data_IF_554800297423
#
_entry.id   IF_554800297423
#
_cell.length_a   1.000
_cell.length_b   1.000
_cell.length_c   1.000
_cell.angle_alpha   90.00
_cell.angle_beta   90.00
_cell.angle_gamma   90.00
#
_symmetry.space_group_name_H-M   'P 1'
#
loop_
_entity.id
_entity.type
_entity.pdbx_description
1 polymer ?
#
# COMPACT_ATOMS: atom_id res chain seq x y z
N UNK A 1 22.00 -5.94 -12.38
CA UNK A 1 21.99 -4.51 -12.56
C UNK A 1 21.57 -3.88 -12.24
N UNK A 2 22.27 -2.49 -11.11
CA UNK A 2 21.64 -1.58 -10.34
C UNK A 2 22.30 -0.48 -10.10
N UNK A 3 21.72 0.90 -9.96
CA UNK A 3 22.18 1.99 -9.60
C UNK A 3 21.62 2.29 -7.84
N UNK A 4 22.46 3.28 -7.24
CA UNK A 4 22.65 3.58 -6.00
C UNK A 4 22.40 5.17 -6.32
N UNK A 5 21.44 5.94 -5.86
CA UNK A 5 20.85 7.02 -6.14
C UNK A 5 21.23 7.87 -5.10
N UNK A 6 22.17 8.56 -4.93
CA UNK A 6 21.65 9.69 -3.58
C UNK A 6 20.98 10.98 -3.96
N UNK A 7 19.88 10.90 -3.09
CA UNK A 7 19.15 12.07 -3.10
C UNK A 7 19.49 13.20 -2.46
N UNK A 8 19.30 14.67 -2.66
CA UNK A 8 19.36 15.76 -1.79
C UNK A 8 18.65 17.15 -1.95
N UNK A 9 17.88 17.26 -0.78
CA UNK A 9 16.97 18.79 -0.73
C UNK A 9 17.56 19.43 -0.10
N UNK A 10 18.33 20.21 -0.93
CA UNK A 10 19.48 21.01 -0.10
C UNK A 10 18.83 21.97 1.06
N UNK A 11 17.47 22.42 0.37
CA UNK A 11 16.99 23.36 1.08
C UNK A 11 16.58 23.29 2.16
N UNK A 12 16.24 22.01 2.36
CA UNK A 12 15.35 21.33 3.39
C UNK A 12 16.49 20.24 4.65
N UNK A 13 17.89 20.52 4.05
CA UNK A 13 18.80 19.65 4.74
C UNK A 13 18.47 18.46 4.67
N UNK A 14 17.31 17.67 3.71
CA UNK A 14 17.22 16.13 3.76
C UNK A 14 17.87 15.31 2.66
N UNK A 15 18.83 14.11 2.87
CA UNK A 15 18.97 13.66 2.28
C UNK A 15 18.54 12.40 2.44
N UNK A 16 18.79 11.17 1.13
CA UNK A 16 18.76 9.72 1.31
C UNK A 16 19.17 8.71 0.15
N UNK A 17 19.37 7.55 0.20
CA UNK A 17 20.00 6.98 -0.96
C UNK A 17 18.47 5.61 -1.38
N UNK A 18 18.55 5.71 -2.39
CA UNK A 18 17.45 5.34 -2.65
C UNK A 18 18.30 4.12 -4.27
N UNK A 19 17.96 2.76 -3.95
CA UNK A 19 18.71 1.97 -5.16
C UNK A 19 17.98 1.29 -5.59
N UNK A 20 17.96 1.03 -6.72
CA UNK A 20 17.48 0.68 -8.18
C UNK A 20 17.89 -0.14 -8.62
N UNK A 21 17.25 -1.37 -8.77
CA UNK A 21 17.74 -3.21 -9.58
C UNK A 21 17.19 -3.90 -10.49
N UNK A 22 17.39 -3.71 -11.45
CA UNK A 22 16.58 -4.10 -12.69
C UNK A 22 16.44 -6.29 -12.22
N UNK A 23 15.36 -6.30 -12.27
CA UNK A 23 15.34 -8.11 -11.36
C UNK A 23 14.41 -8.40 -13.44
N UNK A 24 14.33 -9.62 -13.30
CA UNK A 24 14.50 -10.29 -14.46
C UNK A 24 12.71 -9.79 -15.16
N UNK A 25 11.64 -9.51 -14.38
CA UNK A 25 10.50 -9.31 -14.52
C UNK A 25 9.84 -7.77 -14.12
N UNK A 26 10.97 -7.13 -13.82
CA UNK A 26 10.62 -5.47 -13.40
C UNK A 26 11.97 -4.63 -12.75
N UNK A 27 11.40 -3.91 -11.77
CA UNK A 27 12.69 -3.29 -11.01
C UNK A 27 12.29 -3.10 -9.61
N UNK A 28 13.15 -3.51 -8.81
CA UNK A 28 12.53 -3.31 -7.36
C UNK A 28 13.75 -2.38 -6.95
N UNK A 29 12.97 -1.06 -5.89
CA UNK A 29 13.42 -0.11 -5.22
C UNK A 29 14.06 -0.15 -4.46
N UNK A 30 14.76 0.52 -2.99
CA UNK A 30 14.98 0.25 -1.92
C UNK A 30 15.26 1.49 -1.05
N UNK A 31 15.17 1.45 -0.13
CA UNK A 31 15.49 3.16 0.39
C UNK A 31 15.23 2.92 2.13
N UNK A 32 16.84 2.52 2.38
CA UNK A 32 17.24 2.22 4.05
C UNK A 32 17.08 3.52 4.55
N UNK A 33 16.31 2.92 5.96
CA UNK A 33 16.21 3.68 6.76
C UNK A 33 17.49 4.95 7.01
N UNK A 34 18.38 3.68 7.40
CA UNK A 34 19.35 4.53 8.00
C UNK A 34 20.50 5.52 6.42
N UNK A 35 19.94 5.53 6.20
CA UNK A 35 20.71 6.20 4.78
C UNK A 35 19.89 7.52 4.60
N UNK A 36 18.98 8.25 5.41
CA UNK A 36 17.92 9.48 5.80
C UNK A 36 19.04 10.06 6.57
N UNK A 37 18.68 10.84 6.47
CA UNK A 37 19.39 11.98 7.04
C UNK A 37 18.95 13.20 6.82
N UNK A 38 18.45 14.24 8.39
CA UNK A 38 18.37 15.48 8.53
C UNK A 38 19.09 16.44 9.56
N UNK A 39 19.86 17.26 8.73
CA UNK A 39 20.30 18.49 9.13
C UNK A 39 20.18 19.19 9.51
N UNK A 40 18.82 19.68 8.97
CA UNK A 40 18.14 21.37 9.43
C UNK A 40 17.21 20.67 10.56
N UNK A 41 17.09 21.20 11.64
CA UNK A 41 16.06 21.14 12.86
C UNK A 41 14.67 21.48 12.31
N UNK A 42 14.57 22.26 11.70
CA UNK A 42 13.34 23.01 11.09
C UNK A 42 12.43 21.78 9.97
N UNK A 43 13.13 21.14 9.77
CA UNK A 43 12.53 20.46 9.08
C UNK A 43 12.87 18.36 9.15
N UNK A 44 11.89 17.94 8.57
CA UNK A 44 12.05 16.59 9.08
C UNK A 44 11.16 15.67 7.82
N UNK A 45 11.72 15.09 7.02
CA UNK A 45 10.63 14.31 6.06
C UNK A 45 9.60 12.98 6.57
N UNK A 46 8.47 14.20 6.14
CA UNK A 46 6.71 13.51 6.64
C UNK A 46 6.33 11.87 6.14
N UNK A 47 6.76 12.37 4.72
CA UNK A 47 6.14 11.64 3.46
C UNK A 47 7.13 11.34 2.57
N UNK A 48 7.16 9.83 2.33
CA UNK A 48 7.65 9.62 0.97
C UNK A 48 7.10 9.21 -0.01
N UNK A 49 7.21 10.23 -1.61
CA UNK A 49 6.10 9.28 -2.37
C UNK A 49 6.89 9.05 -3.41
N UNK A 50 6.99 7.29 -3.98
CA UNK A 50 7.92 7.06 -4.49
C UNK A 50 7.25 6.76 -6.14
N UNK A 51 8.13 7.79 -7.25
CA UNK A 51 7.69 7.68 -8.36
C UNK A 51 6.15 7.91 -8.88
N UNK A 52 5.57 8.95 -8.02
CA UNK A 52 3.57 9.05 -8.06
C UNK A 52 3.35 9.37 -10.11
N UNK A 53 4.16 9.69 -10.92
CA UNK A 53 3.53 9.79 -11.80
C UNK A 53 4.70 8.33 -12.95
N UNK A 54 4.52 7.44 -12.01
CA UNK A 54 4.86 5.76 -13.08
C UNK A 54 4.04 5.53 -13.51
N UNK A 55 3.90 5.41 -15.44
CA UNK A 55 2.64 5.12 -15.74
C UNK A 55 1.63 5.51 -16.40
N UNK A 56 1.20 7.24 -15.18
CA UNK A 56 0.51 8.36 -15.62
C UNK A 56 -0.13 8.10 -16.96
N UNK A 57 -1.36 8.56 -17.29
CA UNK A 57 -2.09 8.72 -18.51
C UNK A 57 -3.15 9.64 -17.93
N UNK A 58 -3.19 10.58 -19.62
CA UNK A 58 -3.86 11.72 -19.83
C UNK A 58 -5.25 10.94 -19.85
N UNK A 59 -6.76 11.30 -18.99
CA UNK A 59 -7.48 10.98 -19.03
C UNK A 59 -7.84 9.80 -19.68
N UNK A 60 -8.85 9.83 -20.73
CA UNK A 60 -9.13 8.76 -21.70
C UNK A 60 -7.92 8.04 -22.81
N UNK A 61 -7.23 8.71 -22.92
CA UNK A 61 -6.31 8.70 -23.69
C UNK A 61 -5.41 7.22 -24.44
N UNK A 62 -5.34 6.42 -23.29
CA UNK A 62 -5.28 5.27 -23.33
C UNK A 62 -6.37 4.18 -22.48
N UNK A 63 -6.77 3.68 -23.30
CA UNK A 63 -7.73 2.35 -22.35
C UNK A 63 -7.12 1.87 -21.23
N UNK A 64 -7.81 1.68 -19.89
CA UNK A 64 -7.25 0.95 -18.73
C UNK A 64 -7.50 1.16 -17.35
N UNK A 65 -7.25 0.87 -16.37
CA UNK A 65 -7.87 1.14 -15.03
C UNK A 65 -6.97 0.97 -14.28
N UNK A 66 -6.91 1.69 -13.14
CA UNK A 66 -6.09 1.56 -11.82
C UNK A 66 -6.73 0.40 -11.25
N UNK A 67 -6.07 -0.41 -10.73
CA UNK A 67 -6.38 -1.64 -9.40
C UNK A 67 -6.21 -1.43 -8.22
N UNK A 68 -6.59 -1.53 -7.15
CA UNK A 68 -6.79 -1.48 -5.76
C UNK A 68 -7.61 -2.86 -4.88
N UNK A 69 -6.59 -3.27 -3.99
CA UNK A 69 -6.99 -4.63 -3.64
C UNK A 69 -8.13 -4.00 -2.43
N UNK A 70 -9.47 -3.27 -2.71
CA UNK A 70 -10.39 -2.92 -1.30
C UNK A 70 -10.90 -3.82 -1.46
N UNK A 71 -11.13 -4.47 -0.38
CA UNK A 71 -11.88 -5.78 -0.52
C UNK A 71 -12.15 -7.03 -1.56
N UNK A 72 -12.85 -6.95 -2.10
CA UNK A 72 -12.64 -8.26 -3.60
C UNK A 72 -12.05 -7.33 -4.91
N UNK A 73 -11.50 -6.24 -4.33
CA UNK A 73 -10.47 -5.42 -5.43
C UNK A 73 -11.66 -4.41 -6.49
N UNK A 74 -10.97 -3.35 -6.24
CA UNK A 74 -11.89 -1.85 -7.27
C UNK A 74 -10.99 -1.85 -8.16
N UNK A 75 -11.53 -1.64 -9.88
CA UNK A 75 -11.08 -0.97 -11.07
C UNK A 75 -11.85 0.19 -10.83
N UNK A 76 -10.59 1.63 -10.99
CA UNK A 76 -10.80 2.82 -11.34
C UNK A 76 -10.61 2.82 -13.00
N UNK A 77 -11.69 3.18 -14.12
CA UNK A 77 -11.00 3.08 -15.67
C UNK A 77 -10.66 4.60 -15.93
N UNK A 78 -9.92 4.32 -16.84
CA UNK A 78 -9.88 6.18 -17.37
C UNK A 78 -10.49 6.87 -18.29
N UNK A 79 -11.55 5.75 -18.48
CA UNK A 79 -12.51 6.49 -19.46
C UNK A 79 -13.68 6.79 -18.53
N UNK A 80 -14.01 6.52 -17.08
CA UNK A 80 -14.85 7.00 -16.28
C UNK A 80 -14.74 7.94 -15.61
N UNK A 81 -13.53 8.98 -15.59
CA UNK A 81 -12.92 10.11 -14.59
C UNK A 81 -14.19 10.72 -14.14
N UNK A 82 -15.46 10.99 -14.96
CA UNK A 82 -16.26 12.04 -15.03
C UNK A 82 -17.34 11.40 -13.55
N UNK A 83 -17.33 10.55 -13.09
CA UNK A 83 -17.83 9.50 -11.68
C UNK A 83 -16.59 9.81 -11.11
N UNK A 84 -15.55 9.77 -10.87
CA UNK A 84 -14.49 9.92 -9.64
C UNK A 84 -14.38 10.92 -9.31
N UNK A 85 -15.04 11.55 -8.33
CA UNK A 85 -15.11 12.61 -7.31
C UNK A 85 -13.99 12.92 -6.52
N UNK A 86 -13.28 11.93 -5.90
CA UNK A 86 -12.18 12.22 -4.67
C UNK A 86 -10.69 11.81 -5.46
N UNK A 87 -10.03 12.31 -5.02
CA UNK A 87 -8.84 10.99 -4.95
C UNK A 87 -8.81 10.65 -3.60
N UNK A 88 -8.74 8.64 -4.19
CA UNK A 88 -8.69 8.10 -3.17
C UNK A 88 -7.10 7.63 -2.31
N UNK A 89 -7.33 7.89 -0.71
CA UNK A 89 -6.66 7.95 0.04
C UNK A 89 -6.62 6.07 1.05
N UNK A 90 -5.66 5.48 0.86
CA UNK A 90 -5.82 3.97 1.69
C UNK A 90 -4.99 3.54 2.82
N UNK A 91 -4.66 3.40 3.88
CA UNK A 91 -3.62 2.69 4.47
C UNK A 91 -3.83 1.42 4.15
N UNK A 92 -2.58 0.65 4.16
CA UNK A 92 -2.49 -0.44 4.20
C UNK A 92 -2.48 -1.10 5.59
N UNK A 93 -3.69 -2.36 5.91
CA UNK A 93 -4.21 -2.80 7.22
C UNK A 93 -5.13 -1.86 7.72
N UNK A 94 -5.57 -0.73 7.04
CA UNK A 94 -5.98 0.39 8.43
C UNK A 94 -5.30 1.19 9.03
N UNK A 95 -6.64 2.39 9.07
CA UNK A 95 -5.68 3.25 9.99
C UNK A 95 -4.96 3.31 11.14
N UNK A 96 -4.19 3.47 11.70
CA UNK A 96 -4.08 4.17 13.05
C UNK A 96 -4.82 4.87 14.26
N UNK A 97 -5.65 3.94 14.77
CA UNK A 97 -6.65 4.36 15.35
C UNK A 97 -6.46 5.48 16.58
N UNK A 98 -4.86 5.33 17.07
CA UNK A 98 -4.28 5.91 17.83
C UNK A 98 -4.36 7.39 17.58
N UNK A 99 -4.12 7.56 16.25
CA UNK A 99 -3.45 9.02 15.77
C UNK A 99 -4.88 9.48 15.25
N UNK A 100 -6.01 9.02 15.06
CA UNK A 100 -6.90 9.61 14.02
C UNK A 100 -8.41 10.86 15.05
N UNK A 101 -8.07 10.50 16.50
CA UNK A 101 -8.68 11.37 17.27
C UNK A 101 -9.59 10.74 17.83
N UNK A 102 -10.70 9.67 17.24
CA UNK A 102 -11.86 9.47 17.37
C UNK A 102 -11.68 7.95 18.23
N UNK A 103 -12.84 7.61 18.52
CA UNK A 103 -13.00 6.45 19.67
C UNK A 103 -13.24 5.45 18.80
N UNK A 104 -12.84 3.92 18.91
CA UNK A 104 -12.59 3.07 17.67
C UNK A 104 -13.95 2.66 17.39
N UNK A 105 -14.62 2.37 18.76
CA UNK A 105 -16.14 1.73 18.61
C UNK A 105 -17.70 2.95 18.90
N UNK A 106 -17.47 3.68 17.76
CA UNK A 106 -18.40 4.19 17.14
C UNK A 106 -18.85 3.45 16.36
N UNK A 107 -20.03 2.80 16.69
CA UNK A 107 -20.95 1.69 16.03
C UNK A 107 -21.72 2.53 14.55
N UNK A 108 -21.33 3.81 14.26
CA UNK A 108 -22.22 4.47 13.19
C UNK A 108 -21.42 5.39 12.54
N UNK A 109 -19.66 5.11 12.77
CA UNK A 109 -18.73 5.31 11.74
C UNK A 109 -18.11 4.13 11.16
N UNK A 110 -18.49 4.30 9.46
CA UNK A 110 -18.41 3.36 8.79
C UNK A 110 -16.70 2.58 8.57
N UNK A 111 -16.31 1.54 9.30
CA UNK A 111 -15.10 1.11 9.51
C UNK A 111 -14.21 1.47 7.78
N UNK A 112 -13.13 1.87 8.41
CA UNK A 112 -12.42 2.46 8.03
C UNK A 112 -11.97 1.35 6.72
N UNK A 113 -11.88 1.57 5.25
CA UNK A 113 -11.41 0.31 4.54
C UNK A 113 -9.91 -0.08 4.95
N UNK A 114 -10.44 -1.47 4.81
CA UNK A 114 -8.62 -2.30 4.86
C UNK A 114 -8.33 -2.75 3.75
N UNK A 115 -7.25 -2.25 3.27
CA UNK A 115 -6.55 -2.94 2.33
C UNK A 115 -5.44 -4.27 2.86
N UNK A 116 -5.60 -5.49 2.43
CA UNK A 116 -5.09 -6.68 3.26
C UNK A 116 -4.17 -6.91 2.74
N UNK A 117 -3.89 -6.27 1.28
CA UNK A 117 -2.67 -6.98 0.14
C UNK A 117 -1.63 -5.57 -0.10
N UNK A 118 -0.59 -6.15 -0.14
CA UNK A 118 0.50 -4.56 -0.20
C UNK A 118 1.21 -5.02 -1.57
N UNK A 119 -0.36 -4.31 -2.52
CA UNK A 119 -0.25 -4.43 -4.34
C UNK A 119 -0.87 -3.63 -4.30
N UNK A 120 -0.65 -2.84 -5.38
CA UNK A 120 -1.72 -1.91 -6.28
C UNK A 120 -1.12 -2.21 -7.82
N UNK A 121 -1.57 -1.71 -9.18
CA UNK A 121 -1.91 -1.92 -10.28
C UNK A 121 -2.19 -1.07 -11.34
N UNK A 122 -1.91 -1.27 -12.54
CA UNK A 122 -2.27 0.06 -13.84
C UNK A 122 -2.14 -0.67 -14.96
N UNK A 123 -3.51 -0.62 -15.56
CA UNK A 123 -3.22 -1.40 -17.04
C UNK A 123 -3.53 -0.39 -17.73
N UNK A 124 -2.48 -0.65 -19.03
CA UNK A 124 -2.30 0.76 -20.46
C UNK A 124 -2.54 -0.32 -21.28
N UNK A 125 -3.54 -0.54 -22.06
CA UNK A 125 -4.22 -0.72 -23.05
C UNK A 125 -4.73 -2.17 -23.04
N UNK A 126 -5.74 -2.52 -23.29
CA UNK A 126 -6.34 -3.85 -23.08
C UNK A 126 -5.36 -5.13 -23.56
N UNK A 127 -5.11 -6.39 -23.19
CA UNK A 127 -3.97 -7.34 -23.21
C UNK A 127 -2.86 -6.72 -23.87
N UNK A 128 -2.50 -5.26 -23.35
CA UNK A 128 -0.58 -4.85 -23.94
C UNK A 128 0.19 -4.55 -22.66
N UNK A 129 -0.04 -3.74 -22.23
CA UNK A 129 0.79 -3.18 -20.64
C UNK A 129 0.11 -3.19 -19.37
N UNK A 130 1.04 -3.90 -18.20
CA UNK A 130 0.51 -3.30 -17.00
C UNK A 130 1.72 -3.82 -16.16
N UNK A 131 1.35 -2.92 -14.80
CA UNK A 131 2.62 -3.32 -13.66
C UNK A 131 1.51 -3.62 -12.44
N UNK A 132 2.18 -4.61 -11.52
CA UNK A 132 1.69 -4.50 -10.05
C UNK A 132 2.91 -4.03 -9.55
N UNK A 133 2.96 -3.19 -8.40
CA UNK A 133 4.12 -3.29 -7.59
C UNK A 133 3.49 -3.80 -5.81
N UNK A 134 4.47 -4.61 -5.62
CA UNK A 134 4.40 -5.12 -4.38
C UNK A 134 5.35 -4.81 -3.48
N UNK A 135 4.78 -4.22 -2.10
CA UNK A 135 5.59 -3.74 -1.05
C UNK A 135 6.10 -5.21 -0.32
N UNK A 136 7.64 -5.13 -0.28
CA UNK A 136 7.97 -6.05 0.40
C UNK A 136 8.53 -5.66 2.15
N UNK A 137 9.19 -4.52 1.96
CA UNK A 137 9.50 -3.41 3.40
C UNK A 137 8.55 -2.05 3.62
N UNK A 138 8.17 -1.97 4.77
CA UNK A 138 7.64 -0.75 4.99
C UNK A 138 6.33 -0.36 4.78
N UNK A 139 5.49 -1.82 4.83
CA UNK A 139 4.37 -1.87 4.81
C UNK A 139 3.09 -1.35 5.52
N UNK A 140 3.61 -1.28 6.79
CA UNK A 140 2.72 -0.51 8.13
C UNK A 140 2.38 0.52 7.98
N UNK A 141 3.52 1.41 7.39
CA UNK A 141 3.54 2.49 7.44
C UNK A 141 3.24 3.22 6.12
N UNK A 142 2.99 2.27 4.95
CA UNK A 142 2.18 3.11 3.62
C UNK A 142 0.98 2.85 3.42
N UNK A 143 0.73 4.09 2.21
CA UNK A 143 -0.91 3.92 1.97
C UNK A 143 -0.78 4.27 -0.18
N UNK A 144 -2.21 3.41 -0.11
CA UNK A 144 -1.98 4.06 -1.28
C UNK A 144 -2.67 5.19 -2.03
N UNK A 145 -2.38 5.82 -2.24
CA UNK A 145 -2.68 7.59 -3.18
C UNK A 145 -3.17 6.89 -4.91
N UNK A 146 -4.73 6.94 -5.12
CA UNK A 146 -5.07 6.97 -6.17
C UNK A 146 -5.68 8.28 -7.04
N UNK A 147 -5.53 8.68 -8.20
CA UNK A 147 -5.75 9.68 -8.83
C UNK A 147 -6.42 9.70 -10.00
N UNK A 148 -7.70 10.17 -10.15
CA UNK A 148 -8.28 9.91 -11.44
C UNK A 148 -7.97 11.60 -11.72
N UNK A 149 -7.86 11.03 -13.17
CA UNK A 149 -7.66 12.31 -14.37
C UNK A 149 -9.01 13.14 -13.93
N UNK A 150 -8.67 14.95 -13.85
CA UNK A 150 -9.83 15.65 -13.82
C UNK A 150 -10.19 15.97 -11.99
N UNK A 151 -9.66 15.44 -11.15
CA UNK A 151 -9.91 16.03 -10.10
C UNK A 151 -8.52 17.60 -10.06
N UNK A 152 -7.34 17.05 -9.74
CA UNK A 152 -6.28 17.54 -9.39
C UNK A 152 -5.34 17.85 -10.47
N UNK A 153 -5.35 17.02 -11.89
CA UNK A 153 -4.62 16.83 -12.62
C UNK A 153 -5.22 16.24 -13.61
N UNK A 154 -4.99 16.20 -14.83
CA UNK A 154 -5.56 15.47 -16.25
C UNK A 154 -5.12 14.31 -16.42
N UNK A 155 -4.09 13.48 -15.51
CA UNK A 155 -3.74 12.24 -14.91
C UNK A 155 -4.25 11.36 -14.49
N UNK A 156 -4.18 10.09 -14.96
CA UNK A 156 -4.31 8.79 -14.01
C UNK A 156 -3.57 8.49 -13.43
N UNK A 157 -3.22 8.47 -12.23
CA UNK A 157 -1.97 8.01 -11.45
C UNK A 157 -2.09 7.31 -10.35
N UNK A 158 -1.47 6.68 -9.80
CA UNK A 158 -1.40 5.26 -8.61
C UNK A 158 -0.30 5.17 -7.96
N UNK A 159 0.00 5.39 -6.82
CA UNK A 159 1.18 4.90 -6.13
C UNK A 159 1.45 4.80 -4.72
N UNK A 160 2.28 4.14 -4.31
CA UNK A 160 2.52 4.49 -2.70
C UNK A 160 3.61 5.41 -1.79
N UNK A 161 2.87 5.27 -1.22
CA UNK A 161 3.55 6.99 -0.58
C UNK A 161 3.84 6.49 1.26
N UNK A 162 4.98 6.40 1.82
CA UNK A 162 5.80 5.84 3.06
C UNK A 162 5.59 7.19 4.28
N UNK A 163 4.89 7.10 5.18
CA UNK A 163 4.67 8.21 6.29
C UNK A 163 5.90 7.61 7.13
N UNK A 164 7.22 8.24 7.13
CA UNK A 164 7.95 8.53 8.42
C UNK A 164 7.71 9.25 9.94
N UNK A 165 7.41 10.86 9.19
CA UNK A 165 6.45 11.73 10.03
C UNK A 165 4.97 11.87 10.19
N UNK A 166 4.02 11.66 11.15
CA UNK A 166 2.76 12.06 10.74
C UNK A 166 2.57 13.18 11.99
N UNK A 167 1.38 14.21 11.17
CA UNK A 167 0.91 14.80 12.30
C UNK A 167 -0.27 14.29 12.33
N UNK A 168 -0.84 14.04 13.84
CA UNK A 168 -2.04 14.18 14.07
C UNK A 168 -2.67 14.72 15.08
N UNK A 169 -4.28 14.87 15.53
CA UNK A 169 -4.58 15.69 16.31
C UNK A 169 -4.75 15.09 18.16
N UNK A 170 -4.49 15.58 18.78
CA UNK A 170 -4.50 15.21 20.41
C UNK A 170 -5.38 16.14 20.80
N UNK A 171 -6.58 15.17 21.06
CA UNK A 171 -7.73 15.63 22.23
C UNK A 171 -6.77 16.24 23.63
N UNK A 172 -7.71 17.08 24.01
CA UNK A 172 -6.80 17.79 24.98
C UNK A 172 -8.28 17.70 26.29
N UNK A 173 -8.95 17.66 26.03
CA UNK A 173 -10.38 17.63 26.75
C UNK A 173 -11.55 16.63 26.10
N UNK A 174 -12.92 16.07 26.75
CA UNK A 174 -13.71 15.54 26.09
C UNK A 174 -14.33 16.08 24.90
N UNK A 175 -14.78 17.46 25.29
CA UNK A 175 -15.42 18.25 24.40
C UNK A 175 -14.50 18.11 22.89
N UNK A 176 -13.40 17.90 22.67
CA UNK A 176 -13.14 17.50 21.33
C UNK A 176 -11.87 18.65 20.94
N UNK A 177 -11.25 19.88 21.78
CA UNK A 177 -11.11 20.89 22.16
C UNK A 177 -8.91 19.78 22.06
N UNK A 178 -8.44 20.15 21.06
CA UNK A 178 -7.18 19.89 21.07
C UNK A 178 -6.45 20.34 20.14
N UNK A 179 -4.62 20.37 20.35
CA UNK A 179 -3.96 20.56 19.47
C UNK A 179 -3.28 19.70 18.24
N UNK A 180 -3.12 20.15 17.22
CA UNK A 180 -2.74 19.45 16.07
C UNK A 180 -0.84 19.25 16.40
N UNK A 181 -0.14 18.37 16.42
CA UNK A 181 1.08 18.21 16.50
C UNK A 181 1.90 17.09 15.71
N UNK A 182 2.89 16.78 15.90
CA UNK A 182 4.36 15.79 14.89
C UNK A 182 4.53 14.80 15.58
N UNK A 183 4.34 13.61 15.41
CA UNK A 183 4.88 12.63 16.01
C UNK A 183 6.71 13.23 16.53
N UNK A 184 7.05 12.43 17.67
CA UNK A 184 8.15 12.68 18.01
C UNK A 184 9.56 11.85 17.41
N UNK A 185 9.10 10.89 17.26
CA UNK A 185 10.65 10.17 16.80
C UNK A 185 9.67 9.23 15.30
N UNK A 186 10.72 9.41 14.26
CA UNK A 186 10.04 8.95 13.17
C UNK A 186 10.02 7.56 13.30
N UNK A 187 8.45 7.16 12.32
CA UNK A 187 9.29 5.35 12.26
C UNK A 187 10.12 5.20 11.15
N UNK A 188 10.61 3.94 12.24
CA UNK A 188 12.00 3.27 11.72
C UNK A 188 12.27 2.25 11.15
N UNK A 189 11.67 2.56 9.95
CA UNK A 189 11.46 1.30 8.41
C UNK A 189 11.83 0.95 7.22
N UNK A 190 13.30 0.23 6.75
CA UNK A 190 13.36 0.50 5.33
C UNK A 190 12.08 0.66 4.18
N UNK A 191 12.52 1.04 3.38
CA UNK A 191 11.19 0.94 2.09
C UNK A 191 12.00 -0.06 1.22
N UNK A 192 11.14 -1.11 0.80
CA UNK A 192 11.06 -1.75 -0.24
C UNK A 192 10.06 -2.49 -1.29
N UNK A 193 9.96 -2.15 -2.31
CA UNK A 193 9.09 -1.93 -3.12
C UNK A 193 9.75 -2.43 -4.71
N UNK A 194 8.89 -3.56 -5.50
CA UNK A 194 9.30 -3.94 -6.64
C UNK A 194 7.54 -3.44 -7.47
N UNK A 195 8.59 -3.05 -8.51
CA UNK A 195 7.17 -3.10 -9.87
C UNK A 195 7.35 -4.13 -11.08
N UNK A 196 6.63 -5.40 -10.83
CA UNK A 196 6.55 -5.77 -11.51
C UNK A 196 5.60 -5.95 -13.16
N UNK A 197 6.36 -5.63 -14.01
CA UNK A 197 5.42 -5.43 -15.74
C UNK A 197 5.05 -7.45 -16.01
N UNK A 198 3.96 -6.94 -16.70
CA UNK A 198 2.87 -7.71 -17.22
C UNK A 198 2.64 -6.96 -19.00
N UNK A 199 2.71 -8.47 -19.68
CA UNK A 199 2.47 -7.76 -20.87
C UNK A 199 1.67 -8.97 -21.90
N UNK A 200 0.63 -8.83 -23.08
CA UNK A 200 0.28 -9.01 -23.21
C UNK A 200 -0.75 -10.13 -22.45
N UNK A 201 -1.33 -10.97 -22.32
CA UNK A 201 -2.51 -11.96 -22.08
C UNK A 201 -2.67 -11.92 -20.38
N UNK A 202 -1.13 -11.49 -20.03
CA UNK A 202 -1.26 -11.03 -18.38
C UNK A 202 -1.70 -9.80 -18.15
N UNK A 203 -1.47 -8.94 -18.82
CA UNK A 203 -1.92 -7.61 -18.58
C UNK A 203 -3.39 -6.80 -18.56
N UNK A 204 -3.79 -7.60 -17.09
CA UNK A 204 -5.14 -7.35 -16.57
C UNK A 204 -5.01 -7.65 -15.37
N UNK A 205 -5.90 -7.82 -14.40
CA UNK A 205 -6.36 -8.01 -13.01
C UNK A 205 -6.05 -9.26 -12.63
N UNK A 206 -6.44 -10.09 -13.57
CA UNK A 206 -6.45 -11.57 -13.30
C UNK A 206 -4.80 -11.92 -13.53
N UNK A 207 -4.02 -11.31 -14.53
CA UNK A 207 -2.51 -11.27 -14.45
C UNK A 207 -1.67 -10.85 -13.27
N UNK A 208 -2.31 -9.93 -12.61
CA UNK A 208 -1.57 -9.34 -11.87
C UNK A 208 -2.47 -10.55 -10.54
N UNK A 209 -3.16 -10.89 -10.14
CA UNK A 209 -3.31 -11.79 -9.04
C UNK A 209 -2.61 -12.61 -9.22
N UNK A 210 -2.53 -13.79 -10.61
CA UNK A 210 -1.65 -14.87 -10.72
C UNK A 210 -0.04 -14.70 -10.70
N UNK A 211 0.34 -13.16 -11.14
CA UNK A 211 1.89 -12.70 -10.91
C UNK A 211 1.97 -12.65 -9.30
N UNK A 212 0.94 -11.73 -8.79
CA UNK A 212 1.24 -11.64 -7.25
C UNK A 212 1.59 -13.56 -6.28
N UNK A 213 0.83 -14.14 -6.89
CA UNK A 213 1.02 -15.68 -6.02
C UNK A 213 2.11 -16.37 -6.69
N UNK A 214 2.23 -16.10 -7.70
CA UNK A 214 3.87 -16.69 -7.90
C UNK A 214 4.66 -16.06 -7.06
N UNK A 215 4.52 -14.63 -6.85
CA UNK A 215 5.79 -14.19 -6.00
C UNK A 215 5.57 -15.04 -4.19
N UNK A 216 4.44 -15.05 -4.01
CA UNK A 216 4.18 -15.33 -2.92
C UNK A 216 4.45 -16.82 -2.57
N UNK A 217 4.42 -17.89 -3.65
CA UNK A 217 5.12 -19.19 -3.66
C UNK A 217 6.51 -19.10 -3.74
N UNK A 218 7.32 -17.99 -4.95
CA UNK A 218 8.33 -17.88 -4.62
C UNK A 218 9.10 -17.71 -3.31
N UNK A 219 8.61 -16.77 -2.61
CA UNK A 219 8.86 -16.41 -0.99
C UNK A 219 8.62 -17.59 0.10
N UNK A 220 8.06 -18.67 -0.01
CA UNK A 220 7.44 -19.57 0.84
C UNK A 220 6.49 -19.09 1.76
N UNK A 221 5.87 -17.88 1.24
CA UNK A 221 4.62 -17.06 2.39
C UNK A 221 3.34 -17.66 1.79
N UNK A 222 2.97 -18.20 0.48
CA UNK A 222 2.06 -19.47 0.36
C UNK A 222 2.51 -20.75 -0.13
N UNK A 223 1.69 -21.79 0.19
CA UNK A 223 2.65 -22.84 0.42
C UNK A 223 1.65 -23.36 -0.53
N UNK A 224 1.63 -24.61 -1.54
CA UNK A 224 0.74 -25.02 -2.53
C UNK A 224 -0.24 -26.06 -1.44
N UNK A 225 -1.39 -25.99 -1.45
CA UNK A 225 -2.07 -27.31 -0.68
C UNK A 225 -2.16 -28.23 -0.69
N UNK A 226 -1.41 -29.81 -0.25
CA UNK A 226 -1.00 -30.78 -0.46
C UNK A 226 -2.54 -31.49 -0.38
N UNK A 227 -3.02 -31.97 -1.84
CA UNK A 227 -4.15 -32.04 -2.02
C UNK A 227 -4.03 -34.31 -1.93
N UNK A 228 -2.96 -34.50 -1.52
CA UNK A 228 -2.82 -35.94 -1.18
C UNK A 228 -4.21 -36.71 -0.29
N UNK A 229 -4.39 -35.30 0.07
CA UNK A 229 -5.44 -36.02 1.41
C UNK A 229 -7.08 -35.31 1.25
N UNK A 230 -7.34 -36.37 0.36
CA UNK A 230 -8.92 -35.74 -0.39
C UNK A 230 -10.12 -35.97 0.79
N UNK A 231 -9.72 -36.71 2.08
CA UNK A 231 -10.79 -37.23 3.11
C UNK A 231 -10.76 -35.88 3.89
N UNK A 232 -10.16 -34.68 4.25
CA UNK A 232 -10.17 -33.69 5.11
C UNK A 232 -10.83 -32.83 4.69
N UNK A 233 -11.90 -32.46 5.29
CA UNK A 233 -12.60 -31.29 5.31
C UNK A 233 -12.12 -30.47 6.09
N UNK A 234 -11.33 -28.89 5.37
CA UNK A 234 -10.94 -27.69 6.29
C UNK A 234 -11.76 -26.96 6.66
N UNK A 235 -12.35 -27.13 7.92
CA UNK A 235 -12.52 -26.28 9.22
C UNK A 235 -12.02 -25.11 9.22
N UNK A 236 -12.66 -23.88 8.71
CA UNK A 236 -11.79 -22.52 9.95
C UNK A 236 -12.64 -21.87 10.51
N UNK A 237 -12.47 -21.85 11.48
CA UNK A 237 -13.53 -21.39 13.13
C UNK A 237 -12.78 -19.29 13.05
N UNK A 238 -13.50 -18.81 12.38
CA UNK A 238 -13.52 -17.60 13.44
C UNK A 238 -14.10 -17.13 14.68
N UNK A 239 -13.76 -16.38 15.69
CA UNK A 239 -14.30 -16.07 16.88
C UNK A 239 -14.21 -14.68 16.78
N UNK A 240 -15.53 -14.05 16.42
CA UNK A 240 -15.61 -12.32 16.32
C UNK A 240 -16.52 -12.26 17.79
N UNK A 241 -15.53 -11.51 18.39
CA UNK A 241 -15.58 -11.25 19.93
C UNK A 241 -14.72 -10.27 20.70
N UNK A 242 -15.13 -9.08 21.42
CA UNK A 242 -14.18 -8.41 22.06
C UNK A 242 -14.08 -8.85 23.75
N UNK A 243 -13.37 -10.00 24.55
CA UNK A 243 -13.63 -9.92 25.71
C UNK A 243 -12.06 -8.46 25.89
N UNK A 244 -12.26 -7.98 27.04
CA UNK A 244 -11.59 -6.78 27.46
C UNK A 244 -9.95 -7.50 28.17
N UNK A 245 -9.80 -8.81 28.37
CA UNK A 245 -8.82 -9.47 28.78
C UNK A 245 -8.14 -10.35 27.88
N UNK A 246 -7.04 -10.00 27.16
CA UNK A 246 -5.68 -11.38 26.78
C UNK A 246 -6.65 -11.74 25.69
N UNK A 247 -6.23 -10.97 24.28
CA UNK A 247 -6.52 -11.47 22.75
C UNK A 247 -5.41 -12.51 22.56
N UNK A 248 -5.66 -13.76 23.14
CA UNK A 248 -4.80 -15.08 22.83
C UNK A 248 -5.33 -15.20 21.38
N UNK A 249 -4.79 -15.47 20.14
CA UNK A 249 -5.15 -15.41 18.29
C UNK A 249 -4.34 -16.84 18.72
N UNK A 250 -5.84 -18.16 18.74
CA UNK A 250 -5.00 -19.23 18.82
C UNK A 250 -5.69 -19.46 17.30
N UNK A 251 -4.92 -19.38 16.54
CA UNK A 251 -4.82 -20.47 15.17
C UNK A 251 -4.70 -22.08 15.70
N UNK A 252 -5.68 -22.86 16.19
CA UNK A 252 -5.34 -24.63 15.80
C UNK A 252 -5.72 -24.94 14.80
N UNK A 253 -5.47 -25.45 13.73
CA UNK A 253 -5.80 -26.37 12.61
C UNK A 253 -6.22 -27.48 13.76
N UNK A 254 -7.45 -28.01 13.68
CA UNK A 254 -7.86 -29.74 13.83
C UNK A 254 -7.99 -30.33 12.84
N UNK A 255 -7.11 -31.27 13.17
CA UNK A 255 -7.50 -32.06 11.83
C UNK A 255 -8.08 -33.26 12.69
N UNK A 256 -9.48 -33.27 12.02
CA UNK A 256 -10.17 -34.62 12.71
C UNK A 256 -10.04 -35.72 11.53
N UNK A 257 -8.96 -37.06 12.57
CA UNK A 257 -9.08 -38.09 11.65
C UNK A 257 -10.18 -38.84 12.15
#
# INVERSE_FOLDING_TARGET
MGVDCKLTFTDFGISLSMILKLEPDGVSIEVPFESIQETNPEFRLAVLHLYPFFGATRGGSVPGYMFIPDGAGSLIRFADTTKARNILYYRYYGQDLGMIGKVPWDPFVNPPYVISLPVIGMVHGYKQNAFITVIEKGVSYAEIQAHPSGILTNFNFIYNAFIYNQSYFQPTNRAGAGVTTIQQKPNQFDVKMQYRFLTQDESDYVGMAKNYQRYLLEKSVLKKPDRSNKNNIGIRLEFLGAEKEIVLLWTRSISVT
#
